data_IF_557390377158
#
_entry.id   IF_557390377158
#
_cell.length_a   1.000
_cell.length_b   1.000
_cell.length_c   1.000
_cell.angle_alpha   90.00
_cell.angle_beta   90.00
_cell.angle_gamma   90.00
#
_symmetry.space_group_name_H-M   'P 1'
#
loop_
_entity.id
_entity.type
_entity.pdbx_description
1 polymer ?
#
# COMPACT_ATOMS: atom_id res chain seq x y z
N UNK A 1 -6.55 -25.14 -4.07
CA UNK A 1 -7.69 -25.14 -5.37
C UNK A 1 -5.81 -24.96 -6.43
N UNK A 2 -6.25 -25.38 -7.78
CA UNK A 2 -5.29 -25.08 -8.95
C UNK A 2 -5.53 -24.05 -8.90
N UNK A 3 -4.55 -22.75 -9.71
CA UNK A 3 -4.68 -21.57 -10.57
C UNK A 3 -4.25 -21.12 -11.42
N UNK A 4 -4.13 -20.28 -12.53
CA UNK A 4 -3.02 -19.93 -12.98
C UNK A 4 -2.70 -18.25 -12.52
N UNK A 5 -1.37 -17.95 -12.53
CA UNK A 5 -0.52 -17.09 -12.52
C UNK A 5 -0.18 -16.07 -13.31
N UNK A 6 -1.04 -15.34 -13.88
CA UNK A 6 0.08 -14.33 -15.18
C UNK A 6 0.54 -12.76 -14.17
N UNK A 7 1.39 -12.72 -15.07
CA UNK A 7 2.04 -11.43 -15.05
C UNK A 7 2.24 -10.57 -15.78
N UNK A 8 1.98 -9.05 -15.93
CA UNK A 8 2.10 -8.05 -17.51
C UNK A 8 2.64 -6.96 -16.42
N UNK A 9 2.51 -5.75 -17.81
CA UNK A 9 3.15 -4.69 -16.74
C UNK A 9 2.11 -3.57 -18.09
N UNK A 10 2.34 -2.90 -17.45
CA UNK A 10 1.49 -0.99 -18.03
C UNK A 10 2.04 0.35 -17.80
N UNK A 11 2.61 1.23 -18.52
CA UNK A 11 2.64 2.48 -18.63
C UNK A 11 2.17 3.18 -17.15
N UNK A 12 2.82 3.45 -16.15
CA UNK A 12 2.44 4.47 -14.83
C UNK A 12 1.83 5.57 -15.51
N UNK A 13 0.60 5.81 -14.57
CA UNK A 13 0.50 7.65 -15.21
C UNK A 13 1.44 8.45 -14.08
N UNK A 14 2.34 7.83 -14.07
CA UNK A 14 4.13 8.89 -13.95
C UNK A 14 4.69 8.39 -15.45
N UNK A 15 5.15 9.91 -15.74
CA UNK A 15 5.56 9.42 -17.28
C UNK A 15 7.08 8.73 -17.17
N UNK A 16 7.43 7.90 -17.96
CA UNK A 16 8.51 7.13 -18.49
C UNK A 16 8.45 5.96 -17.15
N UNK A 17 7.84 5.77 -16.14
CA UNK A 17 7.35 4.61 -15.21
C UNK A 17 6.89 3.55 -15.80
N UNK A 18 6.97 2.31 -15.20
CA UNK A 18 6.19 1.07 -15.70
C UNK A 18 5.75 0.26 -14.39
N UNK A 19 4.56 -0.21 -14.28
CA UNK A 19 4.18 -0.89 -13.34
C UNK A 19 4.10 -2.29 -13.96
N UNK A 20 4.08 -3.05 -12.87
CA UNK A 20 4.01 -4.41 -13.17
C UNK A 20 2.57 -5.17 -11.82
N UNK A 21 1.75 -5.81 -12.82
CA UNK A 21 0.88 -6.66 -12.19
C UNK A 21 0.86 -7.93 -12.31
N UNK A 22 0.11 -8.79 -11.28
CA UNK A 22 -0.38 -9.91 -11.17
C UNK A 22 -1.64 -10.69 -11.08
N UNK A 23 -1.97 -11.84 -11.99
CA UNK A 23 -3.48 -11.64 -11.52
C UNK A 23 -3.43 -13.28 -11.27
N UNK A 24 -4.28 -13.45 -10.45
CA UNK A 24 -4.10 -15.45 -9.38
C UNK A 24 -5.66 -15.73 -10.32
N UNK A 25 -5.69 -16.82 -10.85
CA UNK A 25 -7.32 -17.16 -11.27
C UNK A 25 -7.46 -18.39 -11.30
N UNK A 26 -7.96 -18.60 -10.19
CA UNK A 26 -9.19 -20.52 -9.82
C UNK A 26 -9.32 -21.05 -10.85
N UNK A 27 -9.00 -22.34 -11.23
CA UNK A 27 -9.64 -23.34 -11.99
C UNK A 27 -10.67 -24.44 -11.24
N UNK A 28 -11.90 -22.53 -11.60
CA UNK A 28 -13.09 -22.94 -11.49
C UNK A 28 -14.12 -22.16 -12.55
N UNK A 29 -15.30 -23.24 -12.26
CA UNK A 29 -16.62 -22.51 -13.17
C UNK A 29 -17.42 -21.14 -12.72
N UNK A 30 -17.19 -21.56 -11.35
CA UNK A 30 -17.86 -20.16 -10.45
C UNK A 30 -16.82 -19.40 -9.80
N UNK A 31 -16.91 -18.53 -10.17
CA UNK A 31 -15.81 -17.19 -9.87
C UNK A 31 -17.12 -16.73 -8.74
N UNK A 32 -16.38 -16.12 -7.76
CA UNK A 32 -17.63 -15.56 -6.51
C UNK A 32 -17.50 -13.80 -6.92
N UNK A 33 -15.90 -13.04 -7.08
CA UNK A 33 -15.70 -12.00 -7.91
C UNK A 33 -14.04 -11.82 -7.86
N UNK A 34 -13.85 -10.39 -8.08
CA UNK A 34 -12.74 -9.88 -7.55
C UNK A 34 -12.11 -9.02 -6.80
N UNK A 35 -10.96 -9.96 -6.19
CA UNK A 35 -9.67 -8.79 -4.80
C UNK A 35 -8.80 -8.53 -5.59
N UNK A 36 -8.62 -7.16 -5.17
CA UNK A 36 -7.60 -6.24 -5.52
C UNK A 36 -6.62 -6.12 -4.47
N UNK A 37 -5.52 -6.39 -4.58
CA UNK A 37 -4.74 -6.31 -2.81
C UNK A 37 -3.75 -4.79 -3.68
N UNK A 38 -3.54 -4.09 -2.56
CA UNK A 38 -2.86 -2.84 -2.49
C UNK A 38 -2.40 -3.05 -1.16
N UNK A 39 -0.72 -2.90 -1.70
CA UNK A 39 0.02 -3.85 -0.81
C UNK A 39 0.75 -2.58 0.12
N UNK A 40 1.37 -2.50 1.00
CA UNK A 40 2.14 -1.74 1.86
C UNK A 40 3.28 -0.85 1.52
N UNK A 41 4.08 -0.08 2.86
CA UNK A 41 5.05 0.60 2.09
C UNK A 41 6.17 -0.37 2.35
N UNK A 42 7.39 -0.31 1.26
CA UNK A 42 8.57 -1.34 1.43
C UNK A 42 8.20 -2.89 1.25
N UNK A 43 7.26 -3.33 0.40
CA UNK A 43 6.73 -4.80 0.58
C UNK A 43 6.34 -4.63 -1.26
N UNK A 44 5.68 -5.81 -1.57
CA UNK A 44 5.06 -5.90 -2.92
C UNK A 44 4.03 -6.91 -3.03
N UNK A 45 3.26 -7.23 -3.81
CA UNK A 45 2.23 -8.22 -4.16
C UNK A 45 2.45 -9.94 -3.70
N UNK A 46 4.01 -10.22 -4.39
CA UNK A 46 3.57 -11.54 -4.22
C UNK A 46 3.65 -12.07 -2.89
N UNK A 47 4.67 -11.10 -1.95
CA UNK A 47 4.88 -12.14 -0.56
C UNK A 47 3.07 -11.83 -0.09
N UNK A 48 1.76 -11.25 -0.49
CA UNK A 48 0.66 -11.84 -0.26
C UNK A 48 0.11 -13.35 -0.73
N UNK A 49 0.98 -14.12 -1.36
CA UNK A 49 0.66 -15.36 -1.37
C UNK A 49 -0.09 -16.39 -0.63
N UNK A 50 0.72 -16.50 0.66
CA UNK A 50 0.13 -17.22 1.30
C UNK A 50 -1.76 -16.87 1.76
N UNK A 51 -1.97 -15.59 1.92
CA UNK A 51 -3.38 -14.66 1.87
C UNK A 51 -4.30 -14.87 0.67
N UNK A 52 -3.45 -14.82 -1.09
CA UNK A 52 -3.98 -15.07 -2.27
C UNK A 52 -4.56 -16.68 -2.43
N UNK A 53 -4.05 -17.66 -1.41
CA UNK A 53 -4.48 -18.88 -1.41
C UNK A 53 -5.57 -19.43 -0.94
N UNK A 54 -5.81 -18.68 0.19
CA UNK A 54 -7.11 -18.54 0.86
C UNK A 54 -8.18 -18.04 0.03
N UNK A 55 -7.84 -16.95 -0.60
CA UNK A 55 -9.32 -15.91 -1.89
C UNK A 55 -9.28 -16.78 -2.92
N UNK A 56 -8.58 -17.72 -3.19
CA UNK A 56 -8.23 -18.36 -4.96
C UNK A 56 -9.51 -19.62 -4.18
N UNK A 57 -9.01 -20.51 -2.66
CA UNK A 57 -10.15 -21.61 -2.04
C UNK A 57 -11.55 -20.63 -1.98
N UNK A 58 -11.59 -19.61 -1.74
CA UNK A 58 -12.90 -19.46 -1.60
C UNK A 58 -13.23 -18.75 -3.17
N UNK A 59 -12.83 -19.22 -4.05
CA UNK A 59 -13.20 -18.75 -5.70
C UNK A 59 -12.91 -17.69 -6.04
N UNK A 60 -11.98 -16.52 -5.80
CA UNK A 60 -12.08 -15.18 -5.89
C UNK A 60 -10.91 -15.19 -6.65
N UNK A 61 -10.96 -14.49 -8.14
CA UNK A 61 -9.89 -14.05 -9.35
C UNK A 61 -9.28 -13.09 -8.41
N UNK A 62 -7.88 -12.87 -7.77
CA UNK A 62 -6.75 -12.01 -7.36
C UNK A 62 -5.97 -11.18 -8.24
N UNK A 63 -5.99 -9.98 -8.00
CA UNK A 63 -5.44 -9.16 -8.79
C UNK A 63 -4.49 -8.48 -7.48
N UNK A 64 -3.04 -7.66 -8.17
CA UNK A 64 -2.56 -6.44 -7.48
C UNK A 64 -1.04 -6.06 -8.13
N UNK A 65 -0.73 -4.59 -7.98
CA UNK A 65 0.22 -4.22 -8.57
C UNK A 65 1.04 -4.05 -7.63
N UNK A 66 2.74 -4.01 -8.11
CA UNK A 66 3.60 -3.69 -7.66
C UNK A 66 3.79 -1.85 -7.38
N UNK A 67 3.76 -1.18 -6.47
CA UNK A 67 3.47 0.12 -6.80
C UNK A 67 4.93 1.01 -7.40
N UNK A 68 4.31 1.69 -7.94
CA UNK A 68 5.33 3.21 -7.99
C UNK A 68 6.87 3.22 -6.71
N UNK A 69 8.53 2.39 -7.13
CA UNK A 69 9.44 2.51 -6.28
C UNK A 69 9.37 0.89 -5.34
N UNK A 70 8.57 0.04 -5.64
CA UNK A 70 7.85 -1.40 -5.02
C UNK A 70 8.72 -2.63 -6.01
N UNK A 71 8.53 -3.64 -5.39
CA UNK A 71 8.43 -5.05 -6.27
C UNK A 71 9.37 -4.64 -7.77
N UNK A 72 8.74 -5.41 -8.30
CA UNK A 72 9.25 -5.37 -10.28
C UNK A 72 8.86 -4.23 -10.70
N UNK A 73 8.03 -3.69 -10.09
CA UNK A 73 7.94 -1.23 -10.71
C UNK A 73 9.30 -0.13 -10.88
N UNK A 74 10.05 -1.12 -10.55
CA UNK A 74 11.60 -0.61 -10.39
C UNK A 74 12.22 -0.57 -11.59
N UNK A 75 13.24 0.13 -12.13
CA UNK A 75 13.85 -0.40 -13.11
C UNK A 75 14.85 -0.69 -12.57
N UNK A 76 15.59 -0.65 -11.29
CA UNK A 76 16.71 -1.39 -10.70
C UNK A 76 16.42 -1.24 -9.38
N UNK A 77 17.10 -1.95 -8.13
CA UNK A 77 17.48 -2.30 -6.83
C UNK A 77 17.30 -0.95 -6.29
N UNK A 78 18.03 0.68 -6.89
CA UNK A 78 18.75 1.63 -6.29
C UNK A 78 17.12 2.47 -6.64
N UNK A 79 16.14 2.31 -7.31
CA UNK A 79 15.18 3.03 -7.50
C UNK A 79 14.20 2.48 -6.41
N UNK A 80 14.20 1.67 -5.44
CA UNK A 80 13.21 0.95 -4.25
C UNK A 80 13.11 2.15 -3.52
N UNK A 81 12.00 2.39 -2.86
CA UNK A 81 11.25 3.56 -2.08
C UNK A 81 12.06 5.09 -2.99
N UNK A 82 11.78 4.99 -4.23
CA UNK A 82 11.78 6.14 -5.07
C UNK A 82 10.09 6.78 -5.55
N UNK A 83 9.54 7.51 -4.99
CA UNK A 83 8.53 8.02 -5.62
C UNK A 83 8.38 9.29 -6.61
N UNK A 84 8.38 8.91 -8.04
CA UNK A 84 8.42 10.46 -8.87
C UNK A 84 7.15 11.75 -8.50
N UNK A 85 7.91 12.56 -8.39
CA UNK A 85 7.27 13.74 -8.05
C UNK A 85 6.58 13.92 -7.21
N UNK A 86 6.04 15.23 -6.48
CA UNK A 86 5.64 15.84 -5.18
C UNK A 86 4.01 14.91 -5.54
N UNK A 87 3.45 14.46 -6.37
CA UNK A 87 2.36 14.41 -6.84
C UNK A 87 2.04 12.57 -6.97
N UNK A 88 2.80 11.78 -6.60
CA UNK A 88 3.39 10.27 -7.19
C UNK A 88 2.28 9.42 -6.80
N UNK A 89 2.06 10.14 -5.50
CA UNK A 89 1.01 9.19 -4.65
C UNK A 89 -0.57 9.52 -5.28
N UNK A 90 -1.19 10.29 -6.07
CA UNK A 90 -1.86 10.38 -6.86
C UNK A 90 -2.03 9.55 -8.01
N UNK A 91 -0.15 9.50 -8.49
CA UNK A 91 -0.33 8.55 -9.76
C UNK A 91 -0.41 7.35 -9.85
N UNK A 92 -0.31 6.67 -8.24
CA UNK A 92 -0.13 5.64 -7.94
C UNK A 92 -1.50 4.75 -7.71
N UNK A 93 -2.59 6.26 -7.51
CA UNK A 93 -3.82 5.67 -7.26
C UNK A 93 -4.37 5.40 -8.49
N UNK A 94 -4.10 6.23 -9.47
CA UNK A 94 -4.42 6.18 -10.80
C UNK A 94 -4.11 4.84 -12.03
N UNK A 95 -2.91 4.50 -11.31
CA UNK A 95 -2.61 3.15 -11.51
C UNK A 95 -3.44 2.05 -11.13
N UNK A 96 -3.30 2.02 -9.97
CA UNK A 96 -4.51 1.28 -9.35
C UNK A 96 -5.59 0.95 -9.86
N UNK A 97 -6.52 2.33 -10.52
CA UNK A 97 -7.61 2.17 -11.47
C UNK A 97 -7.31 1.66 -12.43
N UNK A 98 -6.38 1.69 -13.51
CA UNK A 98 -5.95 1.25 -14.43
C UNK A 98 -5.96 -0.14 -14.53
N UNK A 99 -5.47 -0.63 -13.70
CA UNK A 99 -5.70 -2.12 -13.18
C UNK A 99 -7.47 -2.35 -12.87
N UNK A 100 -7.93 -1.92 -12.13
CA UNK A 100 -9.49 -1.83 -11.90
C UNK A 100 -10.15 -2.58 -13.38
N UNK A 101 -10.08 -1.08 -13.85
CA UNK A 101 -10.46 -1.62 -15.19
C UNK A 101 -10.00 -2.30 -15.47
N UNK A 102 -8.95 -2.73 -15.99
CA UNK A 102 -8.71 -3.88 -16.85
C UNK A 102 -9.40 -5.01 -16.55
N UNK A 103 -9.01 -5.82 -15.17
CA UNK A 103 -9.98 -6.53 -14.84
C UNK A 103 -11.80 -6.83 -14.80
N UNK A 104 -12.31 -5.27 -14.62
CA UNK A 104 -13.76 -5.60 -15.04
C UNK A 104 -14.12 -5.95 -16.31
N UNK A 105 -12.99 -5.55 -17.27
CA UNK A 105 -12.99 -5.51 -18.71
C UNK A 105 -12.95 -7.08 -19.28
N UNK A 106 -12.41 -8.02 -18.40
CA UNK A 106 -11.96 -8.91 -18.26
C UNK A 106 -12.78 -9.99 -17.90
N UNK A 107 -13.35 -9.57 -17.13
CA UNK A 107 -13.96 -10.44 -15.90
C UNK A 107 -15.60 -9.50 -15.58
N UNK A 108 -16.26 -9.26 -16.86
CA UNK A 108 -17.56 -8.49 -16.75
C UNK A 108 -18.47 -8.96 -15.98
N UNK A 109 -19.02 -8.06 -15.19
CA UNK A 109 -20.16 -8.08 -14.09
C UNK A 109 -19.93 -9.17 -12.94
N UNK A 110 -18.41 -9.32 -12.49
CA UNK A 110 -18.11 -9.74 -11.37
C UNK A 110 -18.06 -8.75 -10.40
N UNK A 111 -19.05 -9.40 -9.06
CA UNK A 111 -18.63 -7.97 -7.87
C UNK A 111 -17.08 -7.61 -7.81
N UNK A 112 -16.16 -6.38 -7.41
CA UNK A 112 -15.11 -5.67 -7.13
C UNK A 112 -14.46 -5.51 -5.80
N UNK A 113 -13.64 -6.23 -5.02
CA UNK A 113 -13.45 -6.04 -3.55
C UNK A 113 -11.97 -5.01 -3.89
N UNK A 114 -11.57 -4.14 -2.91
CA UNK A 114 -10.41 -3.76 -2.73
C UNK A 114 -9.76 -3.80 -1.10
N UNK A 115 -8.45 -4.58 -1.12
CA UNK A 115 -7.94 -4.57 0.34
C UNK A 115 -6.98 -3.57 0.07
N UNK A 116 -6.93 -2.80 1.41
CA UNK A 116 -5.24 -2.20 1.56
C UNK A 116 -4.70 -2.32 2.83
N UNK A 117 -3.63 -2.87 2.42
CA UNK A 117 -2.53 -2.78 4.12
C UNK A 117 -1.94 -1.50 4.19
N UNK A 118 -1.56 -1.51 5.69
CA UNK A 118 -0.52 -0.29 5.58
C UNK A 118 -0.79 1.23 4.96
N UNK A 119 0.24 1.37 4.34
CA UNK A 119 0.05 2.28 2.93
C UNK A 119 -0.95 2.39 1.98
N UNK A 120 -0.94 1.06 2.02
CA UNK A 120 -2.10 0.26 0.97
C UNK A 120 -3.40 0.82 1.46
N UNK A 121 -3.52 0.88 2.53
CA UNK A 121 -5.06 1.35 3.06
C UNK A 121 -5.03 3.11 3.03
N UNK A 122 -3.74 3.63 2.96
CA UNK A 122 -4.42 4.81 2.55
C UNK A 122 -4.43 5.24 1.05
N UNK A 123 -4.03 4.82 0.67
CA UNK A 123 -4.11 4.55 -0.65
C UNK A 123 -5.29 3.58 -1.48
N UNK A 124 -6.13 3.36 -0.60
CA UNK A 124 -7.32 2.88 -0.47
C UNK A 124 -8.32 3.84 -0.05
N UNK A 125 -8.12 4.18 0.79
CA UNK A 125 -9.17 5.56 1.40
C UNK A 125 -8.53 6.66 0.51
N UNK A 126 -8.03 7.34 -0.25
CA UNK A 126 -7.92 8.16 -1.39
C UNK A 126 -8.86 7.45 -2.83
N UNK A 127 -8.77 6.08 -2.94
CA UNK A 127 -8.79 5.28 -4.27
C UNK A 127 -10.56 5.61 -4.09
N UNK A 128 -11.21 5.49 -3.19
CA UNK A 128 -12.38 5.48 -2.73
C UNK A 128 -13.17 6.69 -2.62
N UNK A 129 -12.31 7.86 -2.66
CA UNK A 129 -12.79 9.38 -2.55
C UNK A 129 -13.06 9.58 -4.40
N UNK A 130 -12.46 8.92 -5.04
CA UNK A 130 -12.45 9.47 -6.88
C UNK A 130 -13.28 7.86 -7.07
N UNK A 131 -13.29 7.35 -6.72
CA UNK A 131 -13.58 5.43 -8.26
C UNK A 131 -14.21 4.79 -6.87
N UNK A 132 -14.40 5.04 -5.63
CA UNK A 132 -15.52 4.22 -4.60
C UNK A 132 -16.90 3.39 -4.86
N UNK A 133 -17.57 4.43 -6.31
CA UNK A 133 -18.82 3.73 -7.07
C UNK A 133 -18.46 2.59 -7.66
N UNK A 134 -17.06 2.22 -7.94
CA UNK A 134 -16.83 0.81 -9.00
C UNK A 134 -16.48 0.08 -8.35
N UNK A 135 -16.25 -0.23 -6.60
CA UNK A 135 -16.40 -0.95 -5.46
C UNK A 135 -17.49 -1.46 -4.93
N UNK A 136 -17.43 -2.52 -4.94
CA UNK A 136 -18.79 -3.87 -4.16
C UNK A 136 -18.48 -3.82 -2.51
N UNK A 137 -17.24 -3.58 -2.39
CA UNK A 137 -16.78 -3.42 -0.89
C UNK A 137 -15.34 -3.07 -0.71
N UNK A 138 -14.88 -2.51 0.50
CA UNK A 138 -13.68 -2.31 0.26
C UNK A 138 -13.01 -3.07 2.03
N UNK A 139 -11.74 -3.43 2.19
CA UNK A 139 -11.18 -3.86 3.68
C UNK A 139 -9.79 -2.83 3.58
N UNK A 140 -9.66 -2.54 4.95
CA UNK A 140 -8.44 -1.64 5.17
C UNK A 140 -8.31 -1.88 6.70
N UNK A 141 -6.71 -2.22 6.25
CA UNK A 141 -5.86 -3.44 7.19
C UNK A 141 -4.94 -2.57 7.87
N UNK A 142 -4.54 -2.56 9.11
CA UNK A 142 -3.09 -1.96 9.62
C UNK A 142 -3.14 -0.40 9.55
N UNK A 143 -4.50 0.35 9.19
CA UNK A 143 -4.22 1.76 8.87
C UNK A 143 -3.75 2.54 9.90
N UNK A 144 -3.90 4.08 9.85
CA UNK A 144 -3.25 4.97 10.45
C UNK A 144 -4.32 6.21 10.31
N UNK A 145 -4.80 6.92 11.58
CA UNK A 145 -5.52 7.84 11.29
C UNK A 145 -5.51 9.00 10.26
N UNK A 146 -3.96 9.25 10.20
CA UNK A 146 -3.01 10.43 9.93
C UNK A 146 -3.33 11.27 10.51
N UNK A 147 -2.66 12.46 9.81
CA UNK A 147 -2.17 13.68 10.23
C UNK A 147 -2.18 14.81 9.73
N UNK A 148 -3.52 16.17 9.65
CA UNK A 148 -3.95 17.16 8.48
C UNK A 148 -2.51 18.85 9.25
N UNK A 149 -2.14 18.65 10.89
CA UNK A 149 -2.03 19.08 11.64
C UNK A 149 -0.24 19.73 11.35
N UNK A 150 0.43 20.23 12.20
CA UNK A 150 1.39 20.63 12.34
C UNK A 150 2.77 19.41 12.36
N UNK A 151 2.60 17.77 12.76
CA UNK A 151 3.46 17.19 12.11
C UNK A 151 3.75 17.21 11.03
N UNK A 152 2.46 16.85 10.16
CA UNK A 152 2.84 16.73 8.60
C UNK A 152 3.96 17.61 8.01
N UNK A 153 3.16 19.31 8.40
CA UNK A 153 3.93 20.30 7.79
C UNK A 153 4.92 19.98 8.23
N UNK A 154 5.82 20.21 9.61
CA UNK A 154 6.95 20.48 9.89
C UNK A 154 7.88 19.23 8.96
N UNK A 155 7.21 17.60 8.85
CA UNK A 155 7.72 16.67 8.06
C UNK A 155 7.88 16.99 6.93
N UNK A 156 6.72 17.57 5.83
CA UNK A 156 6.75 17.98 4.32
C UNK A 156 8.18 19.21 4.73
N UNK A 157 8.01 20.31 5.55
CA UNK A 157 9.07 21.50 5.18
C UNK A 157 10.09 20.66 5.37
N UNK A 158 10.65 19.81 6.36
CA UNK A 158 12.17 18.97 6.73
C UNK A 158 12.31 18.15 5.42
N UNK A 159 11.31 17.62 4.64
CA UNK A 159 11.60 16.81 3.40
C UNK A 159 12.00 17.78 2.07
N UNK A 160 11.29 19.04 1.86
CA UNK A 160 11.85 20.05 1.34
C UNK A 160 13.49 20.30 1.24
N UNK A 161 13.61 20.34 2.47
CA UNK A 161 15.01 20.93 2.85
C UNK A 161 16.23 19.78 2.44
N UNK A 162 15.51 18.61 2.95
CA UNK A 162 16.58 17.08 2.62
C UNK A 162 16.80 17.37 0.79
N UNK A 163 15.54 17.42 0.49
CA UNK A 163 15.56 17.85 -1.21
C UNK A 163 16.30 18.90 -1.73
N UNK A 164 16.25 19.60 -1.47
CA UNK A 164 17.16 21.15 -2.05
C UNK A 164 18.32 20.93 -1.84
N UNK A 165 19.02 20.05 -0.77
CA UNK A 165 20.49 19.72 -0.10
C UNK A 165 20.94 18.54 -0.33
N UNK A 166 19.90 17.33 -0.77
CA UNK A 166 20.94 15.96 -0.98
C UNK A 166 19.81 15.79 -2.41
N UNK A 167 19.20 16.11 -2.86
CA UNK A 167 18.54 15.80 -4.08
C UNK A 167 17.11 14.45 -3.64
N UNK A 168 16.18 14.00 -4.51
CA UNK A 168 14.78 13.89 -4.44
C UNK A 168 15.13 12.37 -4.05
N UNK A 169 16.57 11.94 -4.44
CA UNK A 169 16.48 10.33 -4.34
C UNK A 169 17.42 10.01 -3.18
N UNK A 170 17.62 10.92 -2.31
CA UNK A 170 18.42 10.45 -1.28
C UNK A 170 17.55 9.46 0.05
N UNK A 171 18.15 9.03 0.24
CA UNK A 171 17.60 8.45 1.82
C UNK A 171 17.97 8.48 2.91
N UNK A 172 17.21 9.72 3.89
CA UNK A 172 17.61 9.98 4.77
C UNK A 172 16.85 9.65 6.61
N UNK A 173 18.31 9.10 7.11
CA UNK A 173 18.20 8.00 8.05
C UNK A 173 17.24 9.20 9.40
N UNK A 174 17.73 10.34 9.21
CA UNK A 174 16.67 11.25 10.28
C UNK A 174 14.93 10.92 10.01
N UNK A 175 14.69 11.19 8.43
CA UNK A 175 13.42 10.59 8.15
C UNK A 175 13.26 9.44 8.82
N UNK A 176 13.85 8.40 8.22
CA UNK A 176 13.26 7.06 8.57
C UNK A 176 13.04 6.84 9.90
N UNK A 177 14.32 7.61 10.84
CA UNK A 177 13.78 7.26 12.90
C UNK A 177 12.85 8.00 12.90
N UNK A 178 12.35 9.27 12.44
CA UNK A 178 11.02 10.40 12.74
C UNK A 178 9.93 9.07 12.32
N UNK A 179 9.43 8.37 11.11
CA UNK A 179 8.67 8.05 10.71
C UNK A 179 8.59 6.60 11.64
N UNK A 180 9.11 5.76 11.77
CA UNK A 180 9.57 4.14 12.18
C UNK A 180 10.09 4.31 13.64
N UNK A 181 11.54 4.65 13.86
CA UNK A 181 12.18 4.55 15.10
C UNK A 181 11.52 4.64 16.39
N UNK A 182 9.93 4.30 16.54
CA UNK A 182 9.58 4.15 18.35
C UNK A 182 8.70 3.30 18.01
N UNK A 183 8.16 2.15 16.87
CA UNK A 183 7.46 1.11 16.97
C UNK A 183 7.59 0.28 18.19
N UNK A 184 9.20 -0.15 17.92
CA UNK A 184 9.91 -1.62 18.61
C UNK A 184 9.21 -1.29 19.92
N UNK A 185 9.61 -0.13 20.63
CA UNK A 185 9.78 0.68 21.89
C UNK A 185 8.32 0.61 22.31
N UNK A 186 7.29 0.66 21.47
CA UNK A 186 5.75 0.32 21.67
C UNK A 186 5.27 -1.14 21.88
N UNK A 187 5.92 -1.78 21.28
CA UNK A 187 5.54 -3.35 21.80
C UNK A 187 6.50 -4.47 22.50
N UNK A 188 7.83 -3.37 22.64
CA UNK A 188 8.55 -3.79 23.28
C UNK A 188 9.63 -4.85 23.43
N UNK A 189 9.92 -4.92 22.06
CA UNK A 189 10.45 -6.12 21.43
C UNK A 189 11.38 -5.55 20.45
N UNK A 190 12.78 -5.75 20.79
CA UNK A 190 14.03 -5.47 19.69
C UNK A 190 14.84 -6.44 19.24
N UNK A 191 14.07 -7.48 19.18
CA UNK A 191 14.60 -8.84 18.62
C UNK A 191 15.10 -8.18 16.78
N UNK A 192 14.23 -7.59 16.24
CA UNK A 192 14.65 -7.35 14.87
C UNK A 192 13.97 -5.41 14.66
N UNK A 193 14.93 -4.98 13.52
CA UNK A 193 14.24 -3.81 13.18
C UNK A 193 12.66 -3.85 12.88
N UNK A 194 12.16 -4.99 12.61
CA UNK A 194 10.94 -4.96 11.84
C UNK A 194 9.60 -6.25 12.91
N UNK A 195 10.53 -6.33 14.01
CA UNK A 195 10.10 -6.90 15.13
C UNK A 195 8.09 -6.56 15.21
N UNK A 196 7.69 -5.10 15.64
CA UNK A 196 6.81 -4.52 15.04
C UNK A 196 5.35 -4.79 14.00
N UNK A 197 5.95 -5.89 13.10
CA UNK A 197 5.32 -6.05 11.64
C UNK A 197 4.31 -6.96 12.60
N UNK A 198 4.61 -7.64 13.02
CA UNK A 198 4.03 -9.00 13.48
C UNK A 198 4.36 -10.02 14.42
N UNK A 199 3.03 -10.59 15.13
CA UNK A 199 4.13 -11.29 16.16
C UNK A 199 4.18 -13.11 15.42
N UNK A 200 3.51 -12.95 14.80
CA UNK A 200 4.75 -14.28 13.86
C UNK A 200 5.83 -14.18 13.33
N UNK A 201 6.74 -14.41 14.31
CA UNK A 201 8.39 -14.24 13.95
C UNK A 201 8.56 -14.84 12.72
N UNK A 202 8.19 -16.14 12.38
CA UNK A 202 8.88 -16.14 10.96
C UNK A 202 8.17 -15.42 10.08
N UNK A 203 6.84 -14.65 9.96
CA UNK A 203 6.48 -13.26 9.31
C UNK A 203 7.76 -12.19 9.35
N UNK A 204 8.32 -12.04 10.34
CA UNK A 204 9.05 -11.07 10.51
C UNK A 204 10.87 -11.85 9.57
N UNK A 205 11.08 -12.65 9.94
CA UNK A 205 12.24 -12.89 9.26
C UNK A 205 12.33 -13.09 8.24
N UNK A 206 11.05 -13.94 7.47
CA UNK A 206 10.71 -13.52 5.91
C UNK A 206 10.54 -12.48 5.66
N UNK A 207 10.43 -11.26 6.23
CA UNK A 207 10.30 -9.77 5.53
C UNK A 207 11.67 -9.20 5.88
N UNK A 208 12.39 -9.35 6.69
CA UNK A 208 14.00 -9.15 6.53
C UNK A 208 14.57 -9.64 6.09
N UNK A 209 14.71 -10.58 5.38
CA UNK A 209 15.15 -11.89 4.38
C UNK A 209 15.14 -11.53 3.48
N UNK A 210 14.19 -10.53 2.77
CA UNK A 210 13.68 -10.45 1.24
C UNK A 210 14.40 -9.00 0.68
N UNK A 211 14.89 -9.12 -0.11
CA UNK A 211 15.54 -7.88 -0.82
C UNK A 211 14.91 -6.63 -1.17
N UNK A 212 13.70 -7.63 -1.43
CA UNK A 212 12.41 -6.40 -1.98
C UNK A 212 11.56 -6.00 -0.78
N UNK A 213 12.08 -6.16 0.79
CA UNK A 213 10.95 -5.83 1.51
C UNK A 213 12.15 -4.65 2.61
N UNK A 214 11.66 -3.83 3.39
CA UNK A 214 12.42 -3.42 4.67
C UNK A 214 13.13 -2.49 4.37
N UNK A 215 13.21 -1.68 2.96
CA UNK A 215 14.11 -1.01 2.15
C UNK A 215 13.89 0.46 2.50
N UNK A 216 14.72 1.39 2.77
CA UNK A 216 14.22 2.92 3.39
C UNK A 216 13.22 3.63 2.28
N UNK A 217 12.51 4.47 2.78
CA UNK A 217 12.29 5.64 1.76
C UNK A 217 13.35 6.47 1.25
N UNK A 218 13.25 7.15 -0.27
CA UNK A 218 14.27 8.44 -0.51
C UNK A 218 12.95 9.63 -0.10
N UNK A 219 14.06 10.80 -0.02
CA UNK A 219 13.09 12.25 0.35
C UNK A 219 11.73 12.15 -0.30
N UNK A 220 11.62 11.78 -1.57
CA UNK A 220 10.53 11.79 -2.47
C UNK A 220 9.49 10.92 -2.12
N UNK A 221 9.83 9.67 -1.56
CA UNK A 221 8.91 8.24 -1.30
C UNK A 221 8.63 9.40 0.10
N UNK A 222 9.57 9.67 0.93
CA UNK A 222 8.64 10.37 2.08
C UNK A 222 7.51 11.33 1.91
N UNK A 223 8.02 12.03 1.06
CA UNK A 223 7.31 13.47 1.05
C UNK A 223 5.45 13.04 0.27
N UNK A 224 5.97 11.93 -0.47
CA UNK A 224 4.69 11.29 -0.82
C UNK A 224 3.82 10.48 -0.14
N UNK A 225 4.67 9.56 1.19
CA UNK A 225 3.72 9.29 2.00
C UNK A 225 2.96 9.77 2.95
N UNK A 226 4.15 11.17 3.76
CA UNK A 226 3.46 12.40 4.37
C UNK A 226 2.15 12.85 3.70
N UNK A 227 2.62 12.77 2.31
CA UNK A 227 1.03 14.08 1.92
C UNK A 227 -0.27 12.73 1.79
N UNK A 228 0.44 11.45 1.70
CA UNK A 228 -0.82 10.43 2.02
C UNK A 228 -1.67 10.76 2.70
N UNK A 229 -0.81 10.79 4.32
CA UNK A 229 -1.02 10.85 5.74
C UNK A 229 -2.17 12.29 6.07
N UNK A 230 -1.72 13.36 5.32
CA UNK A 230 -1.92 14.49 5.30
C UNK A 230 -3.19 14.67 4.94
N UNK A 231 -3.35 13.64 3.74
CA UNK A 231 -4.99 13.74 3.28
C UNK A 231 -6.07 12.76 3.87
N UNK A 232 -5.08 11.54 4.20
CA UNK A 232 -6.25 10.99 5.39
C UNK A 232 -6.64 11.35 6.32
N UNK A 233 -5.75 12.21 6.92
CA UNK A 233 -5.95 12.89 8.60
C UNK A 233 -7.30 14.45 8.79
N UNK A 234 -7.90 14.78 7.38
CA UNK A 234 -9.04 15.44 7.09
C UNK A 234 -10.40 14.90 7.39
N UNK A 235 -11.22 15.26 7.77
CA UNK A 235 -12.14 14.44 7.24
C UNK A 235 -12.96 15.10 6.51
N UNK A 236 -12.68 15.68 5.32
CA UNK A 236 -12.93 16.04 4.25
C UNK A 236 -12.59 14.66 3.26
N UNK A 237 -11.87 13.90 3.28
CA UNK A 237 -12.43 12.62 2.51
C UNK A 237 -13.27 11.56 2.75
N UNK A 238 -13.40 11.06 3.60
CA UNK A 238 -14.58 10.35 4.17
C UNK A 238 -16.09 10.78 3.57
N UNK A 239 -16.53 11.98 4.05
CA UNK A 239 -17.53 12.83 3.11
C UNK A 239 -17.66 12.75 1.43
N UNK A 240 -16.53 11.88 0.75
CA UNK A 240 -16.80 11.81 -0.59
C UNK A 240 -16.54 10.54 -0.66
N UNK A 241 -16.37 10.00 0.36
CA UNK A 241 -16.81 8.30 0.04
C UNK A 241 -18.33 8.33 -0.49
N UNK A 242 -18.48 7.06 -1.49
CA UNK A 242 -20.07 6.98 -1.59
C UNK A 242 -20.56 5.93 -0.42
N UNK A 243 -21.56 6.22 0.29
CA UNK A 243 -22.47 6.84 1.49
C UNK A 243 -22.65 4.84 1.68
N UNK A 244 -22.92 4.10 0.97
CA UNK A 244 -23.65 3.12 0.67
C UNK A 244 -22.39 1.90 -0.15
N UNK A 245 -20.99 2.15 0.32
CA UNK A 245 -20.09 1.27 -0.18
C UNK A 245 -19.92 0.90 1.17
N UNK A 246 -20.16 -0.89 1.29
CA UNK A 246 -19.33 -1.32 2.65
C UNK A 246 -18.03 -1.22 2.58
N UNK A 247 -17.80 -1.00 3.79
CA UNK A 247 -16.13 -0.82 4.43
C UNK A 247 -16.00 -2.05 5.23
N UNK A 248 -15.43 -2.57 5.67
CA UNK A 248 -14.66 -3.19 6.82
C UNK A 248 -13.56 -2.80 7.21
N UNK A 249 -13.57 -2.18 8.58
CA UNK A 249 -11.68 -1.64 9.12
C UNK A 249 -11.41 -2.64 10.07
N UNK A 250 -10.03 -3.06 10.02
CA UNK A 250 -9.36 -4.19 10.64
C UNK A 250 -7.95 -3.92 11.43
N UNK A 251 -7.80 -3.96 12.19
CA UNK A 251 -6.36 -3.33 13.01
C UNK A 251 -6.13 -4.16 14.30
N UNK A 252 -4.72 -4.57 14.54
CA UNK A 252 -4.10 -5.13 15.64
C UNK A 252 -4.50 -4.47 16.71
N UNK A 253 -4.83 -5.01 17.81
CA UNK A 253 -4.99 -4.37 19.37
C UNK A 253 -3.55 -3.98 19.83
N UNK A 254 -2.13 -4.40 18.93
CA UNK A 254 -0.57 -4.19 19.37
C UNK A 254 -0.18 -3.28 18.52
N UNK A 255 -1.09 -2.80 17.51
CA UNK A 255 -0.82 -2.26 16.04
C UNK A 255 0.14 -1.16 16.51
N UNK A 256 1.16 -0.72 16.22
CA UNK A 256 1.96 0.76 16.55
C UNK A 256 1.61 1.60 15.20
N UNK A 257 1.05 1.35 14.46
CA UNK A 257 0.52 2.21 13.46
C UNK A 257 -0.89 2.90 13.39
N UNK A 258 -1.83 1.84 14.29
CA UNK A 258 -3.14 2.53 14.15
C UNK A 258 -3.21 2.76 15.80
N UNK A 259 -2.04 3.20 16.20
CA UNK A 259 -1.83 3.47 17.95
C UNK A 259 -2.27 2.84 19.04
N UNK A 260 -1.65 1.33 18.62
CA UNK A 260 -2.64 0.52 19.62
C UNK A 260 -4.54 -0.23 19.62
N UNK A 261 -4.35 0.34 18.09
CA UNK A 261 -6.27 0.43 17.74
C UNK A 261 -6.75 1.02 17.83
N UNK A 262 -6.47 2.35 19.00
CA UNK A 262 -7.16 3.55 18.94
C UNK A 262 -7.14 4.45 18.22
N UNK A 263 -6.31 4.33 16.70
CA UNK A 263 -6.58 5.53 15.86
C UNK A 263 -7.39 5.23 14.62
N UNK A 264 -7.51 3.61 14.41
CA UNK A 264 -8.72 3.40 13.12
C UNK A 264 -9.88 3.87 13.35
#
# INVERSE_FOLDING_TARGET
MKFQKKTGRYPSSASGEIVTYYMYIPETESVRGLVQIVHGMSEYVERYEPFIGYLLDARYIVCGEDHLGHGKSVKSEEDLGYIPGKDGWTKIVKDMHTLTVRMKQLHPGLPFFMLGHSMGSFLLRIYMTKYGKELDGALISGTAAGDAGAFTFAGLSLVKAIELFKGRRYISPLLAKIMFGGYNEKIGDDSSPFAWLSVNKENVEKYEADPLCGFPFTASGSENLIRMLRYIGTDSWAKQVPQDLPVLIISGDQDPVGDMGKGP
#
